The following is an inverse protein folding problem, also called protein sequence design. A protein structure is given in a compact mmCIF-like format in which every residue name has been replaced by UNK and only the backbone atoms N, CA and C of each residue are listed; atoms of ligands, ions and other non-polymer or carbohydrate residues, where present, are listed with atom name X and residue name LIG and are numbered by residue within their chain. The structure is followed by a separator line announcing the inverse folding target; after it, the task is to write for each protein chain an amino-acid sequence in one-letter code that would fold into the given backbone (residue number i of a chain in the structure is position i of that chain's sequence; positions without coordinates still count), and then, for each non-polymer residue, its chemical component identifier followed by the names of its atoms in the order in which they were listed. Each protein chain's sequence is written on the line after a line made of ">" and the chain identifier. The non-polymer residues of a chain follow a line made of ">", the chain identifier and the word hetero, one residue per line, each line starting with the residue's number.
data_IF_026585269569
#
_entry.id   IF_026585269569
#
_cell.length_a   1.000
_cell.length_b   1.000
_cell.length_c   1.000
_cell.angle_alpha   90.00
_cell.angle_beta   90.00
_cell.angle_gamma   90.00
#
_symmetry.space_group_name_H-M   'P 1'
#
loop_
_entity.id
_entity.type
_entity.pdbx_description
1 polymer ?
#
# COMPACT_ATOMS: atom_id res chain seq x y z
N UNK A 1 -21.44 -22.26 30.81
CA UNK A 1 -20.47 -21.54 29.47
C UNK A 1 -19.94 -22.68 29.08
N UNK A 2 -19.94 -22.36 27.66
CA UNK A 2 -19.90 -23.58 26.61
C UNK A 2 -19.14 -24.33 26.57
N UNK A 3 -17.73 -24.98 27.32
CA UNK A 3 -16.86 -25.74 27.54
C UNK A 3 -17.81 -26.72 28.24
N UNK A 4 -18.67 -26.95 29.05
CA UNK A 4 -19.37 -27.45 30.18
C UNK A 4 -20.21 -28.72 29.08
N UNK A 5 -20.50 -28.23 28.12
CA UNK A 5 -21.38 -29.27 27.17
C UNK A 5 -20.65 -29.90 26.26
N UNK A 6 -18.99 -29.78 26.32
CA UNK A 6 -18.36 -30.47 25.25
C UNK A 6 -18.07 -32.08 25.74
N UNK A 7 -18.09 -33.11 25.08
CA UNK A 7 -17.59 -34.29 25.24
C UNK A 7 -16.34 -34.55 26.24
N UNK A 8 -16.37 -35.81 26.95
CA UNK A 8 -15.40 -35.99 27.80
C UNK A 8 -14.15 -36.44 26.88
N UNK A 9 -13.17 -35.84 27.39
CA UNK A 9 -11.51 -35.53 26.12
C UNK A 9 -11.36 -35.00 25.61
N UNK A 10 -12.72 -33.79 24.74
CA UNK A 10 -12.51 -32.40 24.33
C UNK A 10 -12.12 -31.61 25.02
N UNK A 11 -11.34 -30.53 24.13
CA UNK A 11 -11.28 -29.18 24.72
C UNK A 11 -11.28 -28.24 23.51
N UNK A 12 -11.13 -27.45 23.82
CA UNK A 12 -10.95 -26.17 22.69
C UNK A 12 -9.54 -25.91 22.12
N UNK A 13 -9.47 -25.53 21.09
CA UNK A 13 -8.12 -25.36 20.05
C UNK A 13 -8.72 -23.67 19.55
N UNK A 14 -8.49 -22.93 20.14
CA UNK A 14 -8.48 -21.76 19.72
C UNK A 14 -7.27 -20.90 19.09
N UNK A 15 -7.60 -20.08 17.95
CA UNK A 15 -6.79 -19.98 17.38
C UNK A 15 -6.88 -18.04 16.97
N UNK A 16 -5.90 -17.77 17.68
CA UNK A 16 -6.10 -15.74 17.56
C UNK A 16 -6.26 -15.61 16.08
N UNK A 17 -6.81 -14.13 15.52
CA UNK A 17 -7.03 -13.66 14.58
C UNK A 17 -5.41 -13.75 13.49
N UNK A 18 -5.26 -13.53 12.04
CA UNK A 18 -4.39 -14.16 11.75
C UNK A 18 -3.18 -15.05 12.21
N UNK A 19 -4.03 -16.21 12.60
CA UNK A 19 -3.08 -16.98 13.20
C UNK A 19 -3.67 -18.68 12.89
N UNK A 20 -2.56 -19.73 12.42
CA UNK A 20 -2.51 -20.62 11.42
C UNK A 20 -1.63 -21.64 12.14
N UNK A 21 -2.38 -22.45 11.75
CA UNK A 21 -1.76 -24.29 12.33
C UNK A 21 -1.17 -24.99 10.94
N UNK A 22 -0.19 -25.45 10.77
CA UNK A 22 0.22 -26.54 9.61
C UNK A 22 0.33 -27.58 10.79
N UNK A 23 -0.07 -28.66 9.91
CA UNK A 23 0.09 -30.16 11.02
C UNK A 23 0.65 -30.99 9.71
N UNK A 24 1.87 -31.44 9.86
CA UNK A 24 3.06 -32.52 9.37
C UNK A 24 2.55 -33.49 9.82
N UNK A 25 1.74 -34.49 8.97
CA UNK A 25 1.51 -36.00 10.02
C UNK A 25 2.24 -36.70 9.47
N UNK A 26 3.64 -36.59 8.41
CA UNK A 26 4.73 -37.44 8.61
C UNK A 26 5.52 -37.27 9.04
N UNK A 27 5.62 -36.26 9.65
CA UNK A 27 7.39 -35.53 10.98
C UNK A 27 6.57 -35.29 11.83
N UNK A 28 5.18 -36.07 12.01
CA UNK A 28 4.38 -35.98 13.41
C UNK A 28 4.89 -34.45 14.04
N UNK A 29 4.51 -33.27 13.53
CA UNK A 29 4.34 -31.91 13.94
C UNK A 29 3.46 -31.01 13.93
N UNK A 30 3.27 -29.99 14.69
CA UNK A 30 2.54 -28.95 14.48
C UNK A 30 3.14 -27.45 14.62
N UNK A 31 2.90 -27.05 13.38
CA UNK A 31 3.85 -25.49 13.61
C UNK A 31 2.59 -24.23 13.57
N UNK A 32 2.76 -23.42 14.56
CA UNK A 32 1.95 -22.20 14.39
C UNK A 32 2.46 -21.25 13.72
N UNK A 33 1.92 -20.59 12.35
CA UNK A 33 2.03 -19.68 11.93
C UNK A 33 0.98 -18.41 11.67
N UNK A 34 1.77 -17.59 11.21
CA UNK A 34 0.97 -15.88 11.83
C UNK A 34 1.59 -14.87 12.66
N UNK A 35 0.71 -14.08 13.01
CA UNK A 35 1.07 -13.13 14.26
C UNK A 35 0.54 -13.01 15.78
N UNK A 36 -0.67 -14.23 16.05
CA UNK A 36 -0.88 -14.60 17.26
C UNK A 36 -0.67 -15.52 17.85
N UNK A 37 -1.30 -16.77 18.54
CA UNK A 37 -1.11 -17.90 19.46
C UNK A 37 -2.53 -18.60 19.27
N UNK A 38 -1.78 -19.83 19.27
CA UNK A 38 -2.73 -21.64 19.38
C UNK A 38 -2.95 -21.51 20.69
N UNK A 39 -4.70 -21.03 21.12
CA UNK A 39 -4.84 -21.61 22.91
C UNK A 39 -5.27 -23.21 22.54
N UNK A 40 -4.87 -23.94 23.47
CA UNK A 40 -5.78 -25.10 24.10
C UNK A 40 -6.31 -24.49 25.35
N UNK A 41 -7.71 -25.29 25.59
CA UNK A 41 -8.41 -24.86 26.55
C UNK A 41 -9.42 -26.08 27.07
N UNK A 42 -9.14 -26.03 28.69
CA UNK A 42 -10.11 -27.16 28.97
C UNK A 42 -10.27 -26.52 30.69
N UNK A 43 -11.66 -26.79 30.89
CA UNK A 43 -11.92 -26.39 32.18
C UNK A 43 -11.43 -25.63 33.04
N UNK A 44 -10.81 -24.46 31.88
CA UNK A 44 -10.12 -22.86 33.11
C UNK A 44 -8.77 -22.59 32.62
N UNK A 45 -8.35 -23.92 32.08
CA UNK A 45 -6.91 -24.14 31.55
C UNK A 45 -6.57 -23.96 30.52
N UNK A 46 -5.53 -22.59 30.54
CA UNK A 46 -5.12 -22.52 29.11
C UNK A 46 -3.81 -22.88 28.81
N UNK A 47 -3.48 -23.36 27.68
CA UNK A 47 -1.58 -23.42 27.34
C UNK A 47 -1.69 -22.49 25.91
N UNK A 48 -0.73 -21.70 25.60
CA UNK A 48 -0.27 -21.15 24.09
C UNK A 48 0.55 -21.52 23.42
N UNK A 49 0.80 -21.69 22.47
CA UNK A 49 1.86 -21.82 21.87
C UNK A 49 1.86 -20.39 20.42
N UNK A 50 3.04 -20.25 20.19
CA UNK A 50 3.19 -18.51 19.77
C UNK A 50 3.40 -18.88 18.57
N UNK A 51 3.28 -18.08 17.11
CA UNK A 51 3.78 -18.02 16.10
C UNK A 51 5.25 -18.75 15.98
N UNK A 52 5.75 -19.13 15.24
CA UNK A 52 7.13 -19.82 14.91
C UNK A 52 7.60 -21.11 15.89
N UNK A 53 6.85 -21.30 16.44
CA UNK A 53 7.15 -22.80 17.28
C UNK A 53 6.51 -23.84 16.74
N UNK A 54 7.32 -24.70 16.88
CA UNK A 54 6.64 -26.22 16.03
C UNK A 54 6.74 -27.16 17.25
N UNK A 55 5.60 -28.20 17.66
CA UNK A 55 5.33 -28.68 18.83
C UNK A 55 5.06 -30.19 18.10
N UNK A 56 5.44 -31.25 18.66
CA UNK A 56 4.58 -32.45 18.43
C UNK A 56 3.25 -32.97 18.42
N UNK A 57 2.30 -33.36 17.48
CA UNK A 57 1.02 -33.63 17.35
C UNK A 57 0.92 -33.93 18.33
N UNK A 58 1.45 -34.89 19.19
CA UNK A 58 0.53 -35.52 20.63
C UNK A 58 0.57 -34.48 21.85
N UNK A 59 1.22 -33.60 21.72
CA UNK A 59 1.30 -32.26 22.59
C UNK A 59 -0.32 -31.52 22.68
N UNK A 60 -0.11 -31.67 21.44
CA UNK A 60 -1.81 -30.79 20.62
C UNK A 60 -2.79 -31.88 21.13
N UNK A 61 -3.03 -33.21 20.83
CA UNK A 61 -3.91 -34.17 21.69
C UNK A 61 -4.07 -34.35 23.26
N UNK A 62 -2.78 -34.27 23.82
CA UNK A 62 -3.02 -34.28 24.90
C UNK A 62 -3.79 -33.06 25.95
N UNK A 63 -4.18 -32.26 25.04
CA UNK A 63 -4.65 -31.06 25.20
C UNK A 63 -3.95 -30.09 26.40
N UNK A 64 -4.53 -29.02 27.56
CA UNK A 64 -4.00 -28.21 27.68
C UNK A 64 -3.63 -28.85 28.92
N UNK A 65 -2.03 -28.90 29.62
CA UNK A 65 -1.76 -29.16 30.92
C UNK A 65 -1.34 -27.87 31.62
N UNK A 66 -1.83 -28.37 32.93
CA UNK A 66 -1.27 -26.83 34.14
C UNK A 66 0.26 -27.13 33.92
N UNK A 67 0.58 -26.43 33.25
CA UNK A 67 2.30 -26.37 32.90
C UNK A 67 2.27 -24.99 34.04
N UNK A 68 3.06 -25.13 35.29
CA UNK A 68 3.80 -24.55 36.14
C UNK A 68 5.11 -24.65 35.72
N UNK A 69 6.12 -22.90 35.59
CA UNK A 69 6.77 -22.71 34.72
C UNK A 69 7.96 -23.46 35.49
N UNK A 70 8.18 -24.27 33.91
CA UNK A 70 9.78 -24.96 33.82
C UNK A 70 10.22 -24.99 32.72
N UNK A 71 11.01 -24.59 32.03
CA UNK A 71 11.90 -24.88 30.49
C UNK A 71 12.01 -26.58 30.59
N UNK A 72 12.70 -26.93 29.39
CA UNK A 72 13.36 -28.15 29.15
C UNK A 72 14.89 -27.80 29.61
N UNK A 73 15.08 -29.45 30.52
CA UNK A 73 16.56 -29.64 30.68
C UNK A 73 15.96 -31.13 30.88
N UNK A 74 16.88 -31.53 30.82
CA UNK A 74 17.61 -33.73 31.14
C UNK A 74 17.82 -33.50 32.18
N UNK A 75 17.73 -34.56 32.98
CA UNK A 75 18.69 -35.47 33.89
C UNK A 75 19.34 -34.95 35.52
N UNK A 76 18.66 -35.61 35.95
CA UNK A 76 18.78 -35.17 37.88
C UNK A 76 20.44 -35.13 38.22
N UNK A 77 20.43 -35.17 39.83
CA UNK A 77 20.35 -33.87 40.89
C UNK A 77 21.50 -33.07 41.51
N UNK A 78 20.98 -32.58 42.34
CA UNK A 78 21.40 -32.13 43.69
C UNK A 78 21.68 -30.83 44.14
N UNK A 79 20.97 -30.77 45.31
CA UNK A 79 21.02 -30.06 46.35
C UNK A 79 21.04 -28.55 46.73
N UNK A 80 20.51 -27.50 47.31
CA UNK A 80 20.82 -25.97 47.82
C UNK A 80 20.64 -25.02 47.71
N UNK A 81 19.49 -24.13 48.32
CA UNK A 81 19.70 -23.15 48.90
C UNK A 81 19.11 -21.56 48.27
N UNK A 82 17.83 -21.14 48.12
CA UNK A 82 17.41 -20.10 48.66
C UNK A 82 17.93 -18.46 48.02
N UNK A 83 16.52 -17.56 48.03
CA UNK A 83 16.67 -16.23 47.99
C UNK A 83 16.85 -15.39 46.73
N UNK A 84 15.36 -14.80 46.79
CA UNK A 84 15.02 -13.77 46.38
C UNK A 84 14.66 -12.52 45.40
N UNK A 85 13.66 -11.69 45.09
CA UNK A 85 13.37 -10.55 44.80
C UNK A 85 12.95 -10.15 42.74
N UNK A 86 12.25 -9.94 42.93
CA UNK A 86 11.70 -9.43 41.54
C UNK A 86 12.50 -8.08 41.16
N UNK A 87 12.51 -7.52 39.93
CA UNK A 87 12.24 -6.31 39.34
C UNK A 87 12.34 -6.20 38.02
N UNK A 88 10.93 -5.85 37.43
CA UNK A 88 10.28 -5.17 36.19
C UNK A 88 10.93 -3.89 35.81
N UNK A 89 11.62 -4.12 34.48
CA UNK A 89 12.27 -2.86 33.27
C UNK A 89 11.72 -3.17 32.05
N UNK A 90 10.78 -2.68 31.46
CA UNK A 90 10.59 -2.61 30.03
C UNK A 90 11.67 -2.17 29.11
N UNK A 91 12.11 -2.44 27.82
CA UNK A 91 13.12 -2.39 27.08
C UNK A 91 12.19 -0.78 26.68
N UNK A 92 13.49 0.09 26.04
CA UNK A 92 13.32 1.10 25.71
C UNK A 92 13.06 1.31 24.23
N UNK A 93 12.45 1.92 22.76
CA UNK A 93 12.85 1.60 21.70
C UNK A 93 13.95 2.04 20.69
N UNK A 94 14.17 1.00 20.30
CA UNK A 94 15.61 0.88 19.18
C UNK A 94 15.11 0.81 17.84
N UNK A 95 15.81 1.23 16.98
CA UNK A 95 15.21 1.45 15.53
C UNK A 95 14.65 0.48 14.75
N UNK A 96 13.34 1.19 13.94
CA UNK A 96 12.98 -0.27 13.32
C UNK A 96 14.14 -0.58 12.02
N UNK A 97 14.57 -1.71 12.46
CA UNK A 97 14.75 -2.36 11.33
C UNK A 97 14.01 -2.48 10.06
N UNK A 98 14.24 -2.47 8.61
CA UNK A 98 13.58 -2.67 7.65
C UNK A 98 13.46 -4.40 7.51
N UNK A 99 11.99 -4.99 8.44
CA UNK A 99 11.17 -6.14 8.39
C UNK A 99 11.15 -6.27 6.84
N UNK A 100 11.98 -7.45 6.03
CA UNK A 100 11.33 -7.51 4.50
C UNK A 100 9.96 -8.03 5.10
N UNK A 101 8.85 -7.16 4.85
CA UNK A 101 7.48 -8.01 4.67
C UNK A 101 7.20 -8.62 4.05
N UNK A 102 6.44 -9.88 4.45
CA UNK A 102 5.69 -10.66 3.65
C UNK A 102 4.70 -10.10 2.52
N UNK A 103 4.73 -10.90 1.27
CA UNK A 103 3.91 -10.25 0.36
C UNK A 103 2.56 -9.87 1.36
N UNK A 104 1.69 -8.51 0.93
CA UNK A 104 0.74 -8.72 1.40
C UNK A 104 -0.45 -7.58 0.91
N UNK A 105 -1.63 -7.72 0.50
CA UNK A 105 -2.07 -6.26 0.00
C UNK A 105 -2.58 -4.94 0.54
N UNK A 106 -2.04 -5.16 1.91
CA UNK A 106 -1.97 -3.78 2.57
C UNK A 106 -0.75 -2.86 2.72
N UNK A 107 0.65 -3.74 2.26
CA UNK A 107 1.93 -3.41 2.15
C UNK A 107 1.98 -2.96 0.59
N UNK A 108 1.59 -3.76 -0.44
CA UNK A 108 1.30 -3.60 -1.56
C UNK A 108 0.48 -1.94 -1.92
N UNK A 109 -0.49 -2.12 -1.76
CA UNK A 109 -1.24 -0.96 -1.26
C UNK A 109 -0.61 0.36 -0.59
N UNK A 110 -0.16 0.14 0.03
CA UNK A 110 0.67 1.42 1.07
C UNK A 110 2.05 1.63 0.00
N UNK A 111 2.90 0.78 -0.84
CA UNK A 111 3.78 0.98 -1.48
C UNK A 111 3.43 1.87 -3.01
N UNK A 112 2.43 1.36 -3.46
CA UNK A 112 1.61 1.62 -4.91
C UNK A 112 1.19 3.42 -4.10
N UNK A 113 0.73 3.32 -3.31
CA UNK A 113 -0.20 4.53 -2.87
C UNK A 113 1.17 5.95 -2.36
N UNK A 114 2.39 5.42 -2.31
CA UNK A 114 3.48 6.37 -2.15
C UNK A 114 4.13 6.30 -3.76
N UNK A 115 4.33 5.58 -4.14
CA UNK A 115 4.41 5.46 -5.84
C UNK A 115 3.73 6.49 -6.32
N UNK A 116 2.61 6.68 -6.24
CA UNK A 116 1.32 7.64 -6.88
C UNK A 116 1.55 9.20 -6.03
N UNK A 117 1.81 8.94 -5.36
CA UNK A 117 2.07 10.46 -4.14
C UNK A 117 3.38 11.33 -5.11
N UNK A 118 4.22 10.07 -5.09
CA UNK A 118 5.36 10.97 -5.89
C UNK A 118 5.51 11.17 -7.01
N UNK A 119 4.59 10.43 -7.84
CA UNK A 119 4.52 10.71 -9.51
C UNK A 119 2.97 12.06 -9.35
N UNK A 120 2.62 12.05 -8.64
CA UNK A 120 1.63 13.48 -8.70
C UNK A 120 2.58 14.58 -8.20
N UNK A 121 3.46 14.61 -7.56
CA UNK A 121 4.48 15.62 -7.17
C UNK A 121 5.48 16.01 -8.43
N UNK A 122 5.82 15.00 -9.11
CA UNK A 122 6.64 15.12 -10.49
C UNK A 122 5.80 15.36 -11.51
N UNK A 123 4.37 15.53 -11.89
CA UNK A 123 3.31 15.49 -12.40
C UNK A 123 3.31 14.72 -13.31
N UNK A 124 3.94 13.50 -13.08
CA UNK A 124 4.35 12.00 -14.12
C UNK A 124 2.73 11.16 -14.14
N UNK A 125 1.98 11.92 -15.14
CA UNK A 125 0.96 10.91 -15.18
C UNK A 125 0.78 9.80 -15.51
N UNK A 126 1.75 9.07 -16.24
CA UNK A 126 1.80 7.78 -16.74
C UNK A 126 2.36 6.68 -15.74
N UNK A 127 3.34 7.59 -14.72
CA UNK A 127 3.42 6.36 -13.10
C UNK A 127 2.45 6.57 -12.30
N UNK A 128 1.51 7.73 -12.49
CA UNK A 128 0.82 7.85 -11.70
C UNK A 128 -0.20 6.26 -12.04
N UNK A 129 -0.55 6.83 -13.27
CA UNK A 129 -1.67 5.16 -13.83
C UNK A 129 -1.20 3.55 -13.91
N UNK A 130 0.38 3.65 -13.63
CA UNK A 130 0.74 2.53 -13.37
C UNK A 130 0.60 2.11 -11.96
N UNK A 131 1.31 2.76 -11.16
CA UNK A 131 0.63 2.41 -9.54
C UNK A 131 -0.96 2.46 -9.73
N UNK A 132 -1.65 2.78 -9.96
CA UNK A 132 -2.99 2.87 -9.87
C UNK A 132 -3.59 1.43 -10.42
N UNK A 133 -3.02 0.64 -11.65
CA UNK A 133 -3.14 -0.20 -12.48
C UNK A 133 -2.69 -1.27 -11.54
N UNK A 134 -1.44 -1.41 -11.47
CA UNK A 134 -0.70 -2.40 -10.39
C UNK A 134 -1.11 -2.54 -9.50
N UNK A 135 -1.97 -1.75 -8.55
CA UNK A 135 -2.87 -1.60 -7.04
C UNK A 135 -3.93 -2.62 -7.54
N UNK A 136 -4.57 -2.21 -8.79
CA UNK A 136 -5.96 -3.00 -9.20
C UNK A 136 -5.65 -4.43 -9.30
N UNK A 137 -4.59 -4.84 -10.36
CA UNK A 137 -4.12 -5.97 -9.88
C UNK A 137 -3.87 -6.43 -8.45
N UNK A 138 -3.10 -6.38 -8.14
CA UNK A 138 -2.79 -6.91 -6.65
C UNK A 138 -4.28 -6.80 -5.88
N UNK A 139 -5.22 -6.11 -6.23
CA UNK A 139 -6.71 -6.47 -5.38
C UNK A 139 -7.41 -7.57 -6.03
N UNK A 140 -7.31 -7.56 -7.35
CA UNK A 140 -7.79 -9.01 -7.93
C UNK A 140 -6.96 -10.05 -7.33
N UNK A 141 -5.20 -10.30 -7.32
CA UNK A 141 -4.92 -11.16 -6.91
C UNK A 141 -4.70 -11.83 -5.56
N UNK A 142 -5.04 -10.65 -4.42
CA UNK A 142 -5.59 -11.31 -3.28
C UNK A 142 -6.94 -11.46 -3.30
N UNK A 143 -7.96 -11.22 -4.31
CA UNK A 143 -9.72 -11.71 -3.73
C UNK A 143 -9.93 -12.97 -4.32
N UNK A 144 -8.71 -14.03 -5.11
CA UNK A 144 -9.25 -15.27 -5.47
C UNK A 144 -8.62 -15.84 -4.23
N UNK A 145 -8.29 -15.46 -2.89
CA UNK A 145 -8.07 -16.21 -1.60
C UNK A 145 -9.62 -15.65 -1.14
N UNK A 146 -10.95 -16.66 -0.85
CA UNK A 146 -11.86 -16.68 -0.37
C UNK A 146 -12.03 -15.77 0.72
N UNK A 147 -12.25 -14.93 1.30
CA UNK A 147 -12.33 -13.78 2.41
C UNK A 147 -12.21 -12.71 2.55
N UNK A 148 -13.74 -11.44 1.45
CA UNK A 148 -13.00 -10.14 1.92
C UNK A 148 -12.75 -9.67 2.78
N UNK A 149 -11.69 -9.31 3.01
CA UNK A 149 -10.82 -8.75 4.21
C UNK A 149 -10.99 -7.32 3.95
N UNK A 150 -10.80 -6.54 5.35
CA UNK A 150 -10.78 -5.26 5.64
C UNK A 150 -9.61 -4.43 4.54
N UNK A 151 -8.29 -5.10 4.27
CA UNK A 151 -7.54 -4.71 3.45
C UNK A 151 -7.89 -4.52 1.88
N UNK A 152 -8.81 -5.64 1.53
CA UNK A 152 -9.57 -5.12 -0.06
C UNK A 152 -10.03 -3.98 0.57
N UNK A 153 -10.75 -4.09 1.15
CA UNK A 153 -12.18 -2.68 1.48
C UNK A 153 -10.97 -1.37 1.51
N UNK A 154 -10.20 -1.17 2.09
CA UNK A 154 -8.93 -0.46 1.88
C UNK A 154 -8.55 0.10 0.89
N UNK A 155 -8.24 -0.85 0.32
CA UNK A 155 -6.65 -0.95 -0.89
C UNK A 155 -7.98 -0.47 -2.30
N UNK A 156 -9.18 -1.35 -2.14
CA UNK A 156 -10.29 -0.27 -2.90
C UNK A 156 -10.90 1.47 -2.81
N UNK A 157 -11.08 1.72 -1.47
CA UNK A 157 -10.94 2.87 -1.37
C UNK A 157 -9.49 4.18 -1.46
N UNK A 158 -8.46 3.26 -1.41
CA UNK A 158 -7.46 3.95 -1.25
C UNK A 158 -7.13 4.36 -3.45
N UNK A 159 -7.58 3.35 -4.36
CA UNK A 159 -7.64 3.17 -5.54
C UNK A 159 -8.74 4.40 -6.07
N UNK A 160 -9.77 4.60 -5.20
CA UNK A 160 -10.91 5.33 -5.49
C UNK A 160 -10.31 6.29 -5.33
N UNK A 161 -9.56 6.55 -4.08
CA UNK A 161 -8.83 8.22 -3.49
C UNK A 161 -7.86 8.61 -4.93
N UNK A 162 -6.97 7.81 -5.20
CA UNK A 162 -5.94 7.77 -6.13
C UNK A 162 -6.79 8.37 -7.69
N UNK A 163 -7.68 7.59 -8.09
CA UNK A 163 -8.53 8.01 -9.44
C UNK A 163 -9.06 9.83 -9.38
N UNK A 164 -9.63 9.94 -8.14
CA UNK A 164 -10.39 11.19 -7.82
C UNK A 164 -9.05 11.98 -7.83
N UNK A 165 -8.13 11.97 -7.12
CA UNK A 165 -6.58 12.74 -7.29
C UNK A 165 -6.07 13.31 -8.73
N UNK A 166 -6.28 12.23 -9.23
CA UNK A 166 -5.48 12.09 -10.25
C UNK A 166 -6.48 12.78 -11.75
N UNK A 167 -8.11 12.88 -11.56
CA UNK A 167 -9.09 13.47 -12.34
C UNK A 167 -8.72 15.05 -11.86
N UNK A 168 -8.67 15.13 -10.58
CA UNK A 168 -8.76 16.53 -9.86
C UNK A 168 -7.19 17.20 -10.53
N UNK A 169 -6.05 16.65 -10.25
CA UNK A 169 -4.49 17.71 -11.15
C UNK A 169 -4.99 17.56 -12.58
N UNK A 170 -5.68 16.70 -13.21
CA UNK A 170 -5.86 17.03 -14.92
C UNK A 170 -6.88 18.13 -15.47
N UNK A 171 -7.65 18.60 -14.69
CA UNK A 171 -8.61 18.98 -14.48
C UNK A 171 -7.35 20.37 -15.47
N UNK A 172 -6.89 21.03 -15.50
CA UNK A 172 -5.73 21.80 -15.76
C UNK A 172 -5.78 21.37 -17.38
N UNK A 173 -5.00 20.17 -17.39
CA UNK A 173 -4.31 19.48 -18.62
C UNK A 173 -5.58 18.99 -19.41
N UNK A 174 -6.87 18.90 -19.06
CA UNK A 174 -7.67 18.94 -20.12
C UNK A 174 -8.56 19.51 -20.44
N UNK A 175 -8.08 21.23 -19.83
CA UNK A 175 -8.75 22.18 -20.64
C UNK A 175 -8.18 22.47 -21.94
N UNK A 176 -9.01 22.92 -22.76
CA UNK A 176 -8.43 23.64 -24.38
C UNK A 176 -7.51 24.41 -24.42
N UNK A 177 -6.01 24.27 -24.36
CA UNK A 177 -4.73 24.91 -24.79
C UNK A 177 -5.32 26.20 -25.28
N UNK A 178 -6.13 26.24 -26.36
CA UNK A 178 -6.58 27.44 -27.04
C UNK A 178 -7.12 28.96 -26.17
N UNK A 179 -7.40 28.01 -25.41
CA UNK A 179 -8.39 28.75 -24.07
C UNK A 179 -7.45 29.65 -23.34
N UNK A 180 -6.45 29.09 -22.87
CA UNK A 180 -5.34 30.01 -22.00
C UNK A 180 -4.38 30.83 -22.93
N UNK A 181 -4.14 29.99 -23.96
CA UNK A 181 -2.92 30.77 -24.61
C UNK A 181 -3.54 31.77 -25.89
N UNK A 182 -4.76 31.31 -26.15
CA UNK A 182 -5.50 32.93 -27.24
C UNK A 182 -5.48 34.10 -26.68
N UNK A 183 -5.62 34.45 -25.33
CA UNK A 183 -5.43 35.36 -25.18
C UNK A 183 -4.09 36.58 -25.31
N UNK A 184 -3.25 35.61 -25.08
CA UNK A 184 -1.93 35.77 -25.13
C UNK A 184 -1.48 36.17 -26.59
N UNK A 185 -1.90 34.89 -27.57
CA UNK A 185 -1.23 35.26 -28.71
C UNK A 185 -2.23 36.53 -29.34
N UNK A 186 -3.29 36.63 -29.32
CA UNK A 186 -4.09 37.81 -29.49
C UNK A 186 -3.35 38.82 -29.40
N UNK A 187 -2.93 39.08 -27.88
CA UNK A 187 -1.75 40.58 -27.90
C UNK A 187 -0.62 40.48 -28.79
N UNK A 188 0.16 39.15 -29.02
CA UNK A 188 1.08 39.29 -29.73
C UNK A 188 0.59 39.42 -31.27
N UNK A 189 -0.58 38.82 -31.80
CA UNK A 189 -0.91 39.69 -33.20
C UNK A 189 -0.97 40.86 -33.13
N UNK A 190 -1.62 41.28 -32.38
CA UNK A 190 -1.95 42.76 -32.66
C UNK A 190 -0.99 43.62 -32.32
N UNK A 191 -0.20 43.53 -31.42
CA UNK A 191 1.25 43.82 -31.79
C UNK A 191 2.17 43.98 -32.93
N UNK A 192 1.56 42.87 -33.33
CA UNK A 192 2.52 42.89 -34.81
C UNK A 192 1.67 43.45 -36.20
N UNK A 193 0.33 43.72 -35.92
CA UNK A 193 -0.60 44.83 -36.38
C UNK A 193 0.32 46.35 -36.57
N UNK A 194 0.27 46.59 -35.33
CA UNK A 194 0.96 47.88 -34.98
C UNK A 194 2.60 47.92 -35.64
N UNK A 195 3.15 46.98 -35.07
CA UNK A 195 4.67 47.47 -35.70
C UNK A 195 4.23 47.34 -37.19
N UNK A 196 3.58 46.57 -37.80
CA UNK A 196 3.75 46.47 -39.13
C UNK A 196 2.79 47.96 -39.96
N UNK A 197 1.93 48.96 -39.17
CA UNK A 197 1.69 49.69 -39.20
C UNK A 197 2.46 51.15 -39.14
N UNK A 198 3.11 50.62 -38.22
CA UNK A 198 4.47 51.52 -37.98
C UNK A 198 5.70 51.49 -39.23
N UNK A 199 5.26 50.50 -39.92
CA UNK A 199 6.62 50.26 -41.27
C UNK A 199 7.82 49.58 -40.10
N UNK A 200 7.94 49.32 -39.02
CA UNK A 200 8.67 48.40 -38.62
C UNK A 200 8.83 46.76 -38.53
N UNK A 201 8.73 46.46 -40.11
CA UNK A 201 8.87 45.08 -40.66
C UNK A 201 9.92 43.83 -39.81
N UNK A 202 11.33 44.11 -39.60
CA UNK A 202 12.44 43.98 -38.60
C UNK A 202 11.92 43.20 -37.73
N UNK A 203 10.82 44.24 -36.70
CA UNK A 203 9.99 43.79 -35.51
C UNK A 203 9.07 42.72 -35.22
N UNK A 204 8.10 43.50 -36.85
CA UNK A 204 6.56 42.32 -37.01
C UNK A 204 7.18 41.00 -37.25
N UNK A 205 8.79 40.69 -38.01
CA UNK A 205 9.03 39.46 -38.41
C UNK A 205 9.98 38.44 -37.38
N UNK A 206 10.40 39.31 -36.23
CA UNK A 206 10.60 38.79 -35.06
C UNK A 206 9.50 38.31 -34.46
N UNK A 207 8.17 38.81 -34.28
CA UNK A 207 7.13 38.62 -33.41
C UNK A 207 6.59 37.37 -34.21
N UNK A 208 6.74 37.28 -35.36
CA UNK A 208 5.94 36.12 -36.34
C UNK A 208 6.88 34.96 -36.17
N UNK A 209 7.91 35.31 -36.19
CA UNK A 209 9.58 33.79 -36.23
C UNK A 209 9.18 33.82 -34.48
N UNK A 210 9.13 34.01 -33.42
CA UNK A 210 8.51 33.54 -32.21
C UNK A 210 7.35 32.69 -31.83
N UNK A 211 6.65 33.51 -32.61
CA UNK A 211 5.28 32.58 -32.75
C UNK A 211 5.49 31.43 -33.40
N UNK A 212 6.47 31.57 -34.36
CA UNK A 212 6.17 30.12 -35.16
C UNK A 212 7.18 29.17 -34.42
N UNK A 213 8.31 29.68 -33.36
CA UNK A 213 9.25 28.49 -32.67
C UNK A 213 8.98 27.87 -31.25
N UNK A 214 7.70 29.10 -30.82
CA UNK A 214 6.92 28.31 -29.88
C UNK A 214 5.46 27.52 -30.18
N UNK A 215 5.77 26.93 -31.64
CA UNK A 215 4.85 26.01 -32.39
C UNK A 215 3.48 26.85 -32.75
N UNK A 216 3.56 27.86 -33.08
CA UNK A 216 1.87 29.07 -33.58
C UNK A 216 2.01 28.91 -34.78
N UNK A 217 0.91 28.17 -35.76
CA UNK A 217 0.94 28.97 -36.75
C UNK A 217 -0.29 29.70 -36.92
N UNK A 218 0.54 30.51 -37.98
CA UNK A 218 -0.53 31.86 -38.28
C UNK A 218 -0.81 32.05 -39.60
N UNK A 219 -2.53 31.92 -39.96
CA UNK A 219 -2.63 31.79 -41.23
C UNK A 219 -3.77 33.35 -41.42
N UNK A 220 -3.12 34.20 -42.38
CA UNK A 220 -4.22 35.38 -42.75
C UNK A 220 -5.44 34.98 -43.63
N UNK A 221 -6.41 35.33 -43.00
CA UNK A 221 -7.82 35.17 -43.75
C UNK A 221 -8.32 36.43 -43.95
N UNK A 222 -9.52 36.39 -45.18
CA UNK A 222 -10.14 37.40 -45.54
C UNK A 222 -11.08 38.11 -44.12
N UNK A 223 -11.46 37.26 -42.91
CA UNK A 223 -12.48 37.70 -42.15
C UNK A 223 -10.85 38.08 -40.58
N UNK A 224 -10.06 37.98 -40.47
CA UNK A 224 -8.79 37.91 -39.65
C UNK A 224 -7.81 37.33 -39.58
N UNK A 225 -6.60 36.77 -38.81
CA UNK A 225 -5.82 36.16 -38.76
C UNK A 225 -6.61 35.12 -37.51
N UNK A 226 -5.94 33.70 -38.24
CA UNK A 226 -6.26 32.70 -37.73
C UNK A 226 -5.08 31.61 -37.17
N UNK A 227 -4.88 31.29 -36.04
CA UNK A 227 -3.86 30.58 -35.10
C UNK A 227 -4.21 29.04 -35.05
N UNK A 228 -3.22 28.63 -35.24
CA UNK A 228 -3.33 26.94 -35.17
C UNK A 228 -1.82 26.63 -34.04
N UNK A 229 -1.86 25.81 -33.13
CA UNK A 229 -0.87 25.09 -32.08
C UNK A 229 -0.18 23.66 -32.69
N UNK A 230 0.96 23.62 -33.63
CA UNK A 230 1.54 22.65 -33.75
C UNK A 230 1.23 21.32 -32.79
N UNK A 231 1.78 20.01 -33.70
CA UNK A 231 1.17 19.08 -32.80
C UNK A 231 2.95 18.94 -31.65
N UNK A 232 2.36 18.42 -30.32
CA UNK A 232 3.95 18.44 -29.80
C UNK A 232 4.07 17.15 -30.03
N UNK A 233 5.61 17.57 -30.68
CA UNK A 233 6.77 16.02 -31.24
C UNK A 233 6.98 15.42 -30.12
#
# INVERSE_FOLDING_TARGET
>A
MMEQLLPDGAFVLGLDEHTGVILDLEADTASVVGLGVLTLRRGGISTEIRTGQTVPIDMLRAGPEARSAASPSSTSPVSTSASDTAAVVAPSAGPLGEASAAPSLAGDAARLGAIFDEALANRDAAQAVSAMLDLDEAIVGWSTDTLQSDASTRARALLRSMIVRLGEAAVGGLADPRSILGPVIDVALNARLEVRAAKRYDLSDMIRDGLAAAGVEVRDTPDGQVWELAPLS
#
